data_IF_426129518255
#
_entry.id   IF_426129518255
#
_cell.length_a   1.000
_cell.length_b   1.000
_cell.length_c   1.000
_cell.angle_alpha   90.00
_cell.angle_beta   90.00
_cell.angle_gamma   90.00
#
_symmetry.space_group_name_H-M   'P 1'
#
loop_
_entity.id
_entity.type
_entity.pdbx_description
1 polymer ?
#
# COMPACT_ATOMS: atom_id res chain seq x y z
N UNK A 1 -25.27 -60.06 -16.80
CA UNK A 1 -25.95 -58.52 -17.24
C UNK A 1 -24.80 -57.41 -16.31
N UNK A 2 -24.59 -56.82 -17.02
CA UNK A 2 -23.34 -55.73 -16.86
C UNK A 2 -23.86 -54.22 -16.29
N UNK A 3 -23.76 -53.81 -14.45
CA UNK A 3 -23.54 -53.06 -14.77
C UNK A 3 -23.37 -51.96 -14.42
N UNK A 4 -23.65 -50.81 -15.11
CA UNK A 4 -22.41 -50.00 -15.21
C UNK A 4 -22.39 -48.96 -14.19
N UNK A 5 -21.33 -48.82 -13.71
CA UNK A 5 -21.28 -47.47 -12.75
C UNK A 5 -21.14 -46.34 -12.87
N UNK A 6 -21.83 -45.52 -13.50
CA UNK A 6 -21.49 -44.23 -13.71
C UNK A 6 -21.02 -43.44 -12.37
N UNK A 7 -19.59 -43.60 -12.49
CA UNK A 7 -18.75 -42.39 -10.68
C UNK A 7 -19.32 -41.13 -12.21
N UNK A 8 -20.57 -40.54 -11.45
CA UNK A 8 -20.42 -39.10 -11.74
C UNK A 8 -19.19 -38.41 -10.69
N UNK A 9 -18.26 -38.46 -11.42
CA UNK A 9 -16.78 -37.52 -10.96
C UNK A 9 -17.43 -35.82 -10.72
N UNK A 10 -18.21 -35.59 -9.72
CA UNK A 10 -18.47 -33.97 -9.74
C UNK A 10 -17.02 -33.11 -9.47
N UNK A 11 -16.73 -32.53 -10.65
CA UNK A 11 -15.85 -31.86 -10.86
C UNK A 11 -16.07 -30.83 -9.82
N UNK A 12 -15.69 -30.66 -8.42
CA UNK A 12 -16.20 -29.52 -7.62
C UNK A 12 -14.98 -28.34 -7.79
N UNK A 13 -15.51 -27.80 -9.01
CA UNK A 13 -14.88 -26.17 -9.22
C UNK A 13 -14.81 -25.55 -7.88
N UNK A 14 -13.39 -25.34 -7.13
CA UNK A 14 -13.08 -24.46 -6.51
C UNK A 14 -12.80 -23.21 -6.47
N UNK A 15 -14.16 -22.24 -7.39
CA UNK A 15 -13.58 -21.09 -7.46
C UNK A 15 -13.25 -20.43 -5.83
N UNK A 16 -12.05 -21.07 -6.00
CA UNK A 16 -11.32 -20.09 -4.89
C UNK A 16 -11.71 -18.34 -4.54
N UNK A 17 -12.32 -17.85 -4.02
CA UNK A 17 -12.41 -16.48 -3.86
C UNK A 17 -10.80 -16.41 -3.93
N UNK A 18 -10.43 -15.58 -4.81
CA UNK A 18 -9.20 -14.53 -4.73
C UNK A 18 -9.67 -13.63 -3.32
N UNK A 19 -9.43 -14.58 -2.04
CA UNK A 19 -9.26 -13.53 -0.98
C UNK A 19 -8.73 -11.89 -1.25
N UNK A 20 -9.27 -11.25 -1.04
CA UNK A 20 -9.23 -9.48 -1.35
C UNK A 20 -8.21 -9.42 -1.70
N UNK A 21 -8.11 -8.16 -2.21
CA UNK A 21 -6.85 -7.48 -2.39
C UNK A 21 -6.32 -6.79 -1.08
N UNK A 22 -6.52 -7.30 0.00
CA UNK A 22 -5.60 -6.33 0.71
C UNK A 22 -4.36 -5.85 0.41
N UNK A 23 -4.37 -4.72 1.29
CA UNK A 23 -3.32 -4.24 1.19
C UNK A 23 -2.42 -4.87 2.01
N UNK A 24 -0.79 -4.93 1.11
CA UNK A 24 0.27 -5.26 2.26
C UNK A 24 1.01 -4.22 3.10
N UNK A 25 0.41 -4.40 4.27
CA UNK A 25 1.21 -3.74 5.47
C UNK A 25 2.45 -4.19 5.92
N UNK A 26 3.53 -3.37 6.10
CA UNK A 26 4.86 -3.40 6.35
C UNK A 26 5.07 -2.96 7.82
N UNK A 27 5.99 -3.76 8.64
CA UNK A 27 6.25 -3.13 10.06
C UNK A 27 7.12 -1.57 9.53
N UNK A 28 7.75 -1.11 10.14
CA UNK A 28 8.40 0.03 9.87
C UNK A 28 9.88 -0.34 9.70
N UNK A 29 10.78 -1.47 10.48
CA UNK A 29 12.10 -1.70 9.45
C UNK A 29 11.75 -1.88 8.59
N UNK A 30 11.05 -3.28 7.97
CA UNK A 30 10.28 -4.18 6.75
C UNK A 30 9.93 -2.98 6.06
N UNK A 31 8.95 -2.03 6.06
CA UNK A 31 9.25 -1.01 4.97
C UNK A 31 10.67 0.14 5.02
N UNK A 32 11.37 0.01 5.64
CA UNK A 32 12.71 1.11 5.47
C UNK A 32 13.90 0.11 4.56
N UNK A 33 13.64 -1.55 4.62
CA UNK A 33 14.77 -2.18 3.95
C UNK A 33 14.14 -2.54 2.81
N UNK A 34 12.80 -2.98 2.38
CA UNK A 34 11.91 -2.47 1.36
C UNK A 34 12.35 -1.26 0.20
N UNK A 35 11.82 -0.19 0.80
CA UNK A 35 12.26 1.05 0.26
C UNK A 35 13.69 1.40 -0.10
N UNK A 36 14.85 1.01 0.51
CA UNK A 36 16.19 0.80 0.23
C UNK A 36 16.68 -0.30 -0.62
N UNK A 37 15.98 -1.10 -0.48
CA UNK A 37 16.59 -2.73 -1.65
C UNK A 37 15.82 -2.37 -3.07
N UNK A 38 14.35 -1.70 -3.59
CA UNK A 38 13.56 -1.12 -4.53
C UNK A 38 14.12 0.08 -5.16
N UNK A 39 14.77 -0.27 -6.51
CA UNK A 39 14.95 0.51 -7.17
C UNK A 39 13.66 1.33 -7.95
N UNK A 40 12.33 0.89 -7.19
CA UNK A 40 11.27 1.23 -8.08
C UNK A 40 10.82 2.27 -7.19
N UNK A 41 11.10 1.95 -5.89
CA UNK A 41 10.01 2.52 -4.77
C UNK A 41 9.89 4.59 -5.02
N UNK A 42 8.78 4.51 -4.35
CA UNK A 42 8.83 6.19 -4.31
C UNK A 42 7.55 5.82 -3.06
N UNK A 43 8.20 6.47 -2.56
CA UNK A 43 7.26 6.55 -0.74
C UNK A 43 6.55 8.30 -0.94
N UNK A 44 5.04 7.69 -0.26
CA UNK A 44 4.22 8.62 -0.99
C UNK A 44 3.97 9.44 1.20
N UNK A 45 4.10 10.40 1.23
CA UNK A 45 3.27 10.58 2.61
C UNK A 45 1.71 11.36 2.00
N UNK A 46 1.10 10.91 2.73
CA UNK A 46 -0.22 11.02 2.26
C UNK A 46 -1.04 12.10 3.49
N UNK A 47 -0.30 12.72 4.28
CA UNK A 47 -0.51 13.20 5.19
C UNK A 47 -1.01 14.67 4.81
N UNK A 48 -1.56 15.34 5.75
CA UNK A 48 -1.37 16.93 5.60
C UNK A 48 -0.07 17.97 5.40
N UNK A 49 -0.21 19.21 4.45
CA UNK A 49 1.35 19.71 3.92
C UNK A 49 1.67 20.17 5.87
N UNK A 50 1.09 20.88 6.75
CA UNK A 50 1.73 20.51 8.10
C UNK A 50 2.66 20.32 8.76
N UNK A 51 1.67 18.62 8.70
CA UNK A 51 2.68 17.96 9.20
C UNK A 51 3.79 17.48 8.47
N UNK A 52 3.74 17.34 6.94
CA UNK A 52 5.12 17.17 6.42
C UNK A 52 6.18 18.02 6.66
N UNK A 53 5.43 19.19 6.66
CA UNK A 53 6.91 20.37 6.89
C UNK A 53 7.35 20.20 8.73
N UNK A 54 6.48 19.72 9.52
CA UNK A 54 7.30 19.21 10.88
C UNK A 54 8.17 17.93 10.62
N UNK A 55 8.19 17.06 9.90
CA UNK A 55 8.60 16.16 9.59
C UNK A 55 8.38 15.07 8.62
N UNK A 56 9.34 14.43 7.60
CA UNK A 56 9.05 13.33 7.00
C UNK A 56 9.84 12.96 6.46
N UNK A 57 9.36 11.15 5.80
CA UNK A 57 10.94 10.43 5.69
C UNK A 57 11.39 11.11 4.38
N UNK A 58 12.92 10.56 4.56
CA UNK A 58 13.82 11.38 3.53
C UNK A 58 12.93 11.06 1.70
N UNK A 59 13.00 11.99 1.22
CA UNK A 59 12.45 11.40 0.27
C UNK A 59 10.85 10.94 -0.43
N UNK A 60 10.23 11.37 0.56
CA UNK A 60 8.95 11.02 0.67
C UNK A 60 8.23 12.78 -0.59
N UNK A 61 7.62 12.00 -1.26
CA UNK A 61 6.40 13.02 -1.80
C UNK A 61 5.27 13.35 -1.44
N UNK A 62 4.77 14.44 -1.42
CA UNK A 62 3.24 14.45 -0.62
C UNK A 62 2.34 14.47 -1.13
N UNK A 63 1.18 13.81 -0.84
CA UNK A 63 -0.28 13.69 -1.66
C UNK A 63 -1.21 14.15 -0.78
N UNK A 64 -1.49 14.70 -0.31
CA UNK A 64 -2.75 15.01 0.86
C UNK A 64 -3.75 14.14 0.31
N UNK A 65 -4.01 12.99 1.24
CA UNK A 65 -5.41 12.39 1.09
C UNK A 65 -6.51 12.72 1.28
N UNK A 66 -6.51 13.70 2.29
CA UNK A 66 -7.60 14.80 2.98
C UNK A 66 -8.26 15.40 1.59
N UNK A 67 -7.30 16.05 0.96
CA UNK A 67 -7.61 16.93 -0.26
C UNK A 67 -8.18 15.95 -1.31
N UNK A 68 -9.12 15.76 -1.35
CA UNK A 68 -9.45 15.23 -2.70
C UNK A 68 -9.30 15.27 -3.71
N UNK A 69 -9.63 16.45 -4.13
CA UNK A 69 -9.51 16.60 -5.19
C UNK A 69 -8.02 16.62 -6.08
N UNK A 70 -6.84 17.13 -5.03
CA UNK A 70 -5.60 17.26 -5.41
C UNK A 70 -5.37 15.86 -5.39
N UNK A 71 -5.64 14.92 -4.11
CA UNK A 71 -5.36 13.78 -4.37
C UNK A 71 -5.60 12.89 -5.53
N UNK A 72 -6.77 12.63 -6.36
CA UNK A 72 -6.80 11.98 -7.23
C UNK A 72 -6.31 13.25 -8.73
N UNK A 73 -6.06 14.58 -8.58
CA UNK A 73 -4.94 14.50 -9.71
C UNK A 73 -3.96 13.74 -9.67
N UNK A 74 -3.19 14.14 -8.43
CA UNK A 74 -2.15 13.54 -8.33
C UNK A 74 -2.02 12.17 -8.60
N UNK A 75 -2.64 11.10 -8.24
CA UNK A 75 -2.71 10.02 -8.95
C UNK A 75 -2.58 9.53 -10.42
N UNK A 76 -3.51 10.42 -10.76
CA UNK A 76 -3.40 10.39 -12.34
C UNK A 76 -1.83 10.68 -12.69
N UNK A 77 -0.84 11.13 -12.44
CA UNK A 77 0.29 11.50 -12.24
C UNK A 77 1.04 10.55 -11.77
N UNK A 78 0.68 9.56 -11.02
CA UNK A 78 1.83 8.52 -10.70
C UNK A 78 1.65 7.50 -12.02
N UNK A 79 2.91 6.87 -11.95
CA UNK A 79 3.60 5.98 -13.28
C UNK A 79 3.36 4.54 -11.95
N UNK A 80 2.49 3.68 -13.10
CA UNK A 80 2.57 2.27 -12.78
C UNK A 80 3.24 1.40 -12.77
N UNK A 81 4.57 1.65 -13.16
CA UNK A 81 5.62 1.00 -13.57
C UNK A 81 6.66 1.53 -11.73
N UNK A 82 6.47 1.85 -11.31
CA UNK A 82 7.34 2.17 -10.00
C UNK A 82 6.19 1.66 -9.05
N UNK A 83 6.80 1.51 -7.58
CA UNK A 83 6.11 0.45 -6.37
C UNK A 83 6.01 1.49 -5.35
N UNK A 84 4.94 1.80 -5.05
CA UNK A 84 4.47 3.08 -3.94
C UNK A 84 4.85 2.48 -2.41
N UNK A 85 5.29 3.23 -1.71
CA UNK A 85 5.52 2.81 -0.48
C UNK A 85 4.53 3.80 0.55
N UNK A 86 3.16 3.92 1.12
CA UNK A 86 2.46 4.63 1.64
C UNK A 86 2.34 5.02 2.92
N UNK A 87 2.75 6.21 3.50
CA UNK A 87 2.50 6.14 5.00
C UNK A 87 1.73 7.62 5.81
N UNK A 88 0.86 7.58 6.19
CA UNK A 88 0.36 8.59 6.98
C UNK A 88 0.63 8.54 8.82
N UNK A 89 0.39 9.39 9.09
CA UNK A 89 0.55 9.89 10.92
C UNK A 89 0.28 8.34 11.86
N UNK A 90 -0.70 7.25 11.44
CA UNK A 90 -0.65 6.29 12.67
C UNK A 90 -1.35 4.80 11.52
N UNK A 91 -1.25 4.88 10.17
CA UNK A 91 -1.85 3.99 8.95
C UNK A 91 -3.44 4.07 8.69
N UNK A 92 -3.81 5.08 9.32
CA UNK A 92 -5.32 4.61 8.87
C UNK A 92 -5.75 4.92 7.41
N UNK A 93 -5.52 6.88 7.10
CA UNK A 93 -5.53 7.92 6.28
C UNK A 93 -4.66 6.55 4.64
N UNK A 94 -3.66 6.51 5.19
CA UNK A 94 -2.53 5.68 4.19
C UNK A 94 -2.93 4.34 3.86
N UNK A 95 -3.61 3.35 4.68
CA UNK A 95 -4.31 2.39 4.17
C UNK A 95 -5.55 2.66 3.13
N UNK A 96 -6.60 3.04 3.60
CA UNK A 96 -7.74 4.30 2.79
C UNK A 96 -7.08 4.45 1.73
N UNK A 97 -5.61 5.24 1.63
CA UNK A 97 -5.52 5.56 -0.03
C UNK A 97 -4.81 4.70 -0.57
N UNK A 98 -4.06 3.65 -0.02
CA UNK A 98 -3.08 2.29 -0.60
C UNK A 98 -4.67 1.70 -1.21
N UNK A 99 -5.65 1.30 -0.54
CA UNK A 99 -6.41 0.53 -1.50
C UNK A 99 -7.07 1.29 -2.76
N UNK A 100 -7.27 2.51 -2.58
CA UNK A 100 -7.48 3.16 -4.40
C UNK A 100 -6.78 3.06 -5.02
N UNK A 101 -5.64 3.39 -4.50
CA UNK A 101 -4.36 3.01 -5.74
C UNK A 101 -3.83 1.45 -6.17
N UNK A 102 -4.08 0.41 -4.94
CA UNK A 102 -4.35 -1.12 -5.79
C UNK A 102 -5.47 -0.82 -6.32
N UNK A 103 -6.40 -0.71 -6.33
CA UNK A 103 -8.17 -0.69 -7.31
C UNK A 103 -7.74 -0.15 -8.78
N UNK A 104 -7.04 0.18 -8.88
CA UNK A 104 -6.33 1.22 -10.15
C UNK A 104 -5.22 0.49 -10.85
N UNK A 105 -4.56 -0.76 -10.23
CA UNK A 105 -3.44 -1.29 -10.68
C UNK A 105 -2.18 -1.16 -10.25
N UNK A 106 -2.05 -0.24 -9.53
CA UNK A 106 -0.57 0.23 -8.78
C UNK A 106 -0.40 -1.15 -7.45
N UNK A 107 1.24 -1.01 -7.62
CA UNK A 107 2.00 -2.19 -6.86
C UNK A 107 2.00 -0.83 -5.46
N UNK A 108 1.43 -1.28 -4.22
CA UNK A 108 1.33 -0.56 -2.87
C UNK A 108 1.77 -1.02 -2.02
N UNK A 109 2.60 -0.74 -0.50
CA UNK A 109 2.51 -1.02 0.35
C UNK A 109 2.48 0.04 1.30
N UNK A 110 1.79 -0.06 2.37
CA UNK A 110 1.41 0.55 3.81
C UNK A 110 2.05 0.36 4.67
N UNK A 111 2.53 1.49 5.44
CA UNK A 111 3.25 1.41 6.79
C UNK A 111 2.83 1.29 8.44
N UNK A 112 2.87 0.09 8.31
CA UNK A 112 1.66 -0.46 9.77
C UNK A 112 2.39 0.88 10.96
N UNK A 113 1.28 1.04 11.70
CA UNK A 113 1.17 2.60 12.71
C UNK A 113 1.83 3.68 12.11
N UNK A 114 2.44 3.97 11.26
CA UNK A 114 2.98 5.08 10.33
C UNK A 114 3.75 5.75 10.73
N UNK A 115 3.99 7.44 10.44
CA UNK A 115 5.11 8.01 11.25
C UNK A 115 5.20 8.27 12.24
N UNK A 116 4.63 7.63 13.30
CA UNK A 116 4.21 7.37 14.79
C UNK A 116 5.22 6.22 15.00
N UNK A 117 4.60 4.78 13.96
CA UNK A 117 6.15 3.82 14.58
C UNK A 117 7.28 4.29 13.85
N UNK A 118 7.17 4.31 12.78
CA UNK A 118 8.56 5.22 12.14
C UNK A 118 9.66 6.23 13.16
N UNK A 119 9.16 6.97 14.04
CA UNK A 119 9.75 7.54 14.87
C UNK A 119 10.31 6.38 16.39
N UNK A 120 9.27 5.56 16.50
CA UNK A 120 9.08 4.60 17.36
C UNK A 120 10.18 3.90 17.05
N UNK A 121 10.61 3.64 16.35
CA UNK A 121 11.87 2.68 15.92
C UNK A 121 13.32 3.44 15.48
N UNK A 122 13.15 4.99 15.93
CA UNK A 122 14.22 5.68 15.59
C UNK A 122 14.83 5.53 14.38
N UNK A 123 13.99 5.58 12.77
CA UNK A 123 14.42 5.54 11.51
C UNK A 123 14.45 6.89 11.35
N UNK A 124 15.27 7.00 10.45
CA UNK A 124 15.53 8.85 10.35
C UNK A 124 14.59 9.46 9.18
N UNK A 125 14.45 10.97 9.41
CA UNK A 125 13.25 11.67 8.83
C UNK A 125 14.39 13.13 8.71
N UNK A 126 13.62 13.55 8.18
CA UNK A 126 14.20 15.23 7.70
C UNK A 126 12.39 16.02 7.57
N UNK A 127 12.89 17.19 8.14
CA UNK A 127 12.21 18.63 8.11
C UNK A 127 12.21 19.23 6.53
#
# INVERSE_FOLDING_TARGET
MKKYLVLLFGVMFFFGCKAQNSVKVLKAEEFAAAVKADKKAVVLDVRRPDEFAAGHIEGAVLLNFLDTVAFNAGVEKLDKSKTYYIYCRSGRRSNSAAVILQKKGFTVFDLGGGFLSWQRYNLPWVK
#
